data_IF_554140829393
#
_entry.id   IF_554140829393
#
_cell.length_a   1.000
_cell.length_b   1.000
_cell.length_c   1.000
_cell.angle_alpha   90.00
_cell.angle_beta   90.00
_cell.angle_gamma   90.00
#
_symmetry.space_group_name_H-M   'P 1'
#
loop_
_entity.id
_entity.type
_entity.pdbx_description
1 polymer ?
#
# COMPACT_ATOMS: atom_id res chain seq x y z
N UNK A 1 -19.99 -4.38 -7.35
CA UNK A 1 -18.86 -3.87 -7.17
C UNK A 1 -19.15 -3.31 -6.05
N UNK A 2 -18.31 -3.13 -4.92
CA UNK A 2 -19.00 -1.99 -3.41
C UNK A 2 -18.57 -0.32 -3.85
N UNK A 3 -19.89 0.27 -4.05
CA UNK A 3 -20.07 1.40 -4.64
C UNK A 3 -19.20 2.60 -3.65
N UNK A 4 -19.29 2.32 -2.74
CA UNK A 4 -18.63 3.15 -1.23
C UNK A 4 -16.83 3.23 -1.56
N UNK A 5 -16.14 2.09 -1.56
CA UNK A 5 -15.21 1.82 -2.21
C UNK A 5 -14.33 2.58 -3.25
N UNK A 6 -15.31 2.73 -4.57
CA UNK A 6 -15.11 3.23 -5.52
C UNK A 6 -15.66 5.22 -5.42
N UNK A 7 -16.16 5.16 -4.73
CA UNK A 7 -16.25 6.70 -3.94
C UNK A 7 -15.15 7.34 -3.06
N UNK A 8 -14.58 6.78 -2.27
CA UNK A 8 -13.86 6.62 -1.28
C UNK A 8 -12.35 7.05 -2.48
N UNK A 9 -12.12 6.08 -3.28
CA UNK A 9 -10.92 6.36 -4.18
C UNK A 9 -11.14 7.70 -5.35
N UNK A 10 -12.04 7.71 -5.27
CA UNK A 10 -12.23 9.05 -6.33
C UNK A 10 -12.17 10.28 -5.42
N UNK A 11 -13.03 10.29 -4.22
CA UNK A 11 -12.64 11.37 -3.32
C UNK A 11 -11.19 11.32 -2.85
N UNK A 12 -10.30 10.42 -2.61
CA UNK A 12 -8.81 10.56 -2.15
C UNK A 12 -8.08 11.20 -3.34
N UNK A 13 -8.56 10.73 -5.18
CA UNK A 13 -7.23 11.17 -5.76
C UNK A 13 -8.14 12.46 -5.98
N UNK A 14 -9.13 13.28 -5.78
CA UNK A 14 -9.57 14.27 -6.18
C UNK A 14 -8.90 15.33 -5.01
N UNK A 15 -8.87 15.29 -3.93
CA UNK A 15 -8.46 15.75 -2.66
C UNK A 15 -7.13 15.87 -3.02
N UNK A 16 -6.32 14.50 -3.52
CA UNK A 16 -4.82 14.78 -4.02
C UNK A 16 -4.54 16.04 -5.12
N UNK A 17 -5.27 15.75 -6.12
CA UNK A 17 -5.15 16.69 -7.06
C UNK A 17 -5.92 18.48 -6.36
N UNK A 18 -6.92 18.56 -6.00
CA UNK A 18 -6.95 19.74 -5.15
C UNK A 18 -5.85 20.56 -4.57
N UNK A 19 -5.34 19.61 -3.48
CA UNK A 19 -3.95 19.93 -2.97
C UNK A 19 -2.24 20.41 -3.81
N UNK A 20 -2.26 19.28 -5.03
CA UNK A 20 -1.37 19.75 -5.99
C UNK A 20 -1.18 20.91 -6.65
N UNK A 21 -3.02 21.55 -7.28
CA UNK A 21 -3.67 22.65 -7.81
C UNK A 21 -3.20 23.97 -6.72
N UNK A 22 -3.37 23.25 -5.47
CA UNK A 22 -3.15 24.42 -4.60
C UNK A 22 -1.91 24.90 -4.11
N UNK A 23 -0.57 23.76 -3.77
CA UNK A 23 0.57 23.78 -3.42
C UNK A 23 1.59 24.22 -4.89
N UNK A 24 1.39 22.88 -5.53
CA UNK A 24 2.74 22.46 -6.53
C UNK A 24 2.97 23.67 -7.42
N UNK A 25 2.27 24.59 -7.79
CA UNK A 25 2.78 25.89 -8.37
C UNK A 25 4.37 26.56 -7.73
N UNK A 26 3.74 26.75 -6.24
CA UNK A 26 4.42 27.61 -5.05
C UNK A 26 6.13 26.66 -4.96
N UNK A 27 5.50 25.31 -5.10
CA UNK A 27 7.18 24.29 -4.69
C UNK A 27 7.74 23.97 -5.98
N UNK A 28 6.98 23.98 -6.98
CA UNK A 28 7.97 24.18 -8.30
C UNK A 28 8.20 25.57 -8.39
N UNK A 29 8.14 26.70 -8.41
CA UNK A 29 8.65 27.45 -8.43
C UNK A 29 9.75 28.08 -7.49
N UNK A 30 9.64 26.95 -6.19
CA UNK A 30 10.98 27.05 -5.39
C UNK A 30 12.02 26.52 -5.55
N UNK A 31 11.66 25.33 -6.45
CA UNK A 31 12.64 24.52 -7.43
C UNK A 31 13.64 25.12 -8.65
N UNK A 32 12.93 26.25 -8.79
CA UNK A 32 13.45 26.47 -10.41
C UNK A 32 12.53 25.92 -11.33
N UNK A 33 11.42 24.97 -11.21
CA UNK A 33 10.87 24.19 -11.92
C UNK A 33 9.36 25.32 -12.80
N UNK A 34 9.05 25.35 -13.87
CA UNK A 34 7.79 25.39 -14.42
C UNK A 34 6.20 25.65 -13.43
N UNK A 35 5.96 26.19 -13.02
CA UNK A 35 4.72 25.98 -12.20
C UNK A 35 3.50 24.97 -12.08
N UNK A 36 2.98 24.26 -13.38
CA UNK A 36 2.38 23.48 -13.92
C UNK A 36 3.11 22.03 -13.57
N UNK A 37 4.15 21.82 -13.30
CA UNK A 37 5.21 20.76 -13.23
C UNK A 37 4.35 19.35 -12.45
N UNK A 38 4.31 20.03 -11.13
CA UNK A 38 3.50 19.11 -10.10
C UNK A 38 2.24 18.51 -10.29
N UNK A 39 1.22 19.80 -10.80
CA UNK A 39 -0.18 19.68 -11.41
C UNK A 39 -0.20 18.41 -12.07
N UNK A 40 0.85 18.93 -13.88
CA UNK A 40 0.72 17.85 -14.84
C UNK A 40 1.32 16.41 -14.44
N UNK A 41 2.16 16.71 -13.85
CA UNK A 41 2.81 15.08 -13.21
C UNK A 41 1.50 14.33 -12.45
N UNK A 42 1.23 14.96 -11.71
CA UNK A 42 0.30 14.22 -10.57
C UNK A 42 -1.28 13.65 -11.51
N UNK A 43 -1.49 14.74 -12.48
CA UNK A 43 -2.57 14.01 -13.44
C UNK A 43 -2.29 13.19 -14.20
N UNK A 44 -0.90 13.50 -14.70
CA UNK A 44 -0.57 11.56 -15.46
C UNK A 44 -0.44 10.36 -14.60
N UNK A 45 -0.05 10.81 -13.18
CA UNK A 45 -0.04 10.20 -12.19
C UNK A 45 -1.28 9.20 -11.78
N UNK A 46 -2.29 9.85 -11.99
CA UNK A 46 -4.12 9.59 -11.88
C UNK A 46 -4.56 8.97 -12.88
N UNK A 47 -3.80 9.32 -13.73
CA UNK A 47 -4.32 8.43 -15.20
C UNK A 47 -3.84 7.31 -15.31
N UNK A 48 -2.75 6.92 -15.21
CA UNK A 48 -2.08 5.74 -15.14
C UNK A 48 -2.17 4.51 -13.83
N UNK A 49 -2.92 5.60 -12.58
CA UNK A 49 -3.64 5.04 -11.58
C UNK A 49 -4.41 4.73 -11.41
N UNK A 50 -5.31 4.92 -12.33
CA UNK A 50 -6.90 5.03 -13.06
C UNK A 50 -6.48 3.62 -14.40
N UNK A 51 -5.74 3.73 -14.63
CA UNK A 51 -5.82 2.42 -15.53
C UNK A 51 -5.08 1.19 -14.66
N UNK A 52 -4.22 0.75 -13.69
CA UNK A 52 -3.95 -0.03 -13.48
C UNK A 52 -5.13 -0.58 -12.47
N UNK A 53 -5.52 0.39 -12.25
CA UNK A 53 -6.98 -0.22 -11.28
C UNK A 53 -8.03 -1.17 -11.53
N UNK A 54 -7.91 0.05 -13.59
CA UNK A 54 -8.80 -0.95 -13.99
C UNK A 54 -8.34 -2.08 -14.48
N UNK A 55 -7.20 -2.62 -14.65
CA UNK A 55 -6.21 -3.78 -15.10
C UNK A 55 -6.66 -4.68 -13.88
N UNK A 56 -6.30 -4.47 -12.81
CA UNK A 56 -6.67 -4.82 -11.15
C UNK A 56 -7.99 -5.61 -11.67
N UNK A 57 -8.71 -4.56 -11.71
CA UNK A 57 -10.09 -4.89 -11.69
C UNK A 57 -10.70 -5.93 -13.10
N UNK A 58 -10.41 -5.76 -13.87
CA UNK A 58 -10.84 -6.41 -14.97
C UNK A 58 -9.57 -7.94 -15.17
N UNK A 59 -8.37 -8.30 -14.75
CA UNK A 59 -7.82 -9.01 -14.89
C UNK A 59 -7.76 -10.58 -14.42
N UNK A 60 -8.70 -10.47 -13.58
CA UNK A 60 -9.64 -12.27 -13.19
C UNK A 60 -11.07 -12.38 -13.69
N UNK A 61 -11.04 -11.16 -14.51
CA UNK A 61 -12.76 -11.17 -15.05
C UNK A 61 -13.47 -12.15 -16.26
N UNK A 62 -12.54 -12.79 -17.09
CA UNK A 62 -12.63 -13.34 -18.11
C UNK A 62 -12.16 -14.74 -17.98
N UNK A 63 -13.04 -15.96 -18.06
CA UNK A 63 -12.82 -16.82 -17.90
C UNK A 63 -11.88 -18.00 -18.35
N UNK A 64 -11.01 -17.35 -19.91
CA UNK A 64 -9.96 -17.83 -20.44
C UNK A 64 -8.74 -17.59 -19.80
N UNK A 65 -8.79 -15.92 -18.55
CA UNK A 65 -7.39 -16.03 -17.82
C UNK A 65 -7.59 -17.01 -16.75
N UNK A 66 -8.69 -16.50 -15.98
CA UNK A 66 -9.01 -17.89 -14.93
C UNK A 66 -8.52 -19.07 -15.06
N UNK A 67 -8.84 -19.43 -16.03
CA UNK A 67 -8.20 -21.26 -16.85
C UNK A 67 -6.80 -20.99 -17.10
N UNK A 68 -6.20 -19.77 -17.64
CA UNK A 68 -4.89 -20.21 -17.64
C UNK A 68 -4.09 -19.81 -16.27
N UNK A 69 -4.57 -18.59 -15.51
CA UNK A 69 -4.42 -18.71 -13.93
C UNK A 69 -4.14 -19.72 -12.96
N UNK A 70 -5.39 -20.42 -13.29
CA UNK A 70 -5.45 -21.78 -12.06
C UNK A 70 -4.34 -22.34 -12.61
N UNK A 71 -3.77 -22.80 -13.69
CA UNK A 71 -3.14 -23.81 -14.24
C UNK A 71 -1.60 -23.25 -13.82
N UNK A 72 -0.86 -21.78 -14.17
CA UNK A 72 0.08 -21.58 -14.40
C UNK A 72 0.55 -20.52 -13.40
N UNK A 73 -0.73 -20.64 -11.90
CA UNK A 73 -0.41 -19.26 -10.73
C UNK A 73 0.85 -19.45 -10.14
N UNK A 74 1.65 -20.77 -10.36
CA UNK A 74 2.28 -21.07 -9.61
C UNK A 74 3.62 -20.51 -10.03
N UNK A 75 3.60 -21.15 -11.48
CA UNK A 75 5.08 -20.61 -12.12
C UNK A 75 5.10 -19.01 -12.32
N UNK A 76 3.84 -18.73 -12.32
CA UNK A 76 3.51 -16.87 -12.60
C UNK A 76 4.11 -16.20 -11.43
N UNK A 77 3.34 -16.60 -9.99
CA UNK A 77 4.28 -16.58 -9.09
C UNK A 77 5.17 -15.84 -9.14
N UNK A 78 5.96 -17.37 -8.85
CA UNK A 78 7.56 -17.39 -8.58
C UNK A 78 8.44 -16.23 -9.86
N UNK A 79 7.81 -16.18 -10.89
CA UNK A 79 8.74 -15.75 -11.93
C UNK A 79 8.95 -14.26 -11.64
N UNK A 80 7.26 -13.98 -11.41
CA UNK A 80 7.29 -12.54 -10.86
C UNK A 80 8.27 -11.99 -9.89
N UNK A 81 7.64 -12.86 -8.66
CA UNK A 81 8.88 -13.09 -7.65
C UNK A 81 10.01 -12.79 -7.67
N UNK A 82 10.78 -13.53 -8.31
CA UNK A 82 11.80 -13.42 -8.58
C UNK A 82 12.88 -12.12 -9.70
N UNK A 83 11.71 -12.04 -10.82
CA UNK A 83 11.86 -11.21 -11.28
C UNK A 83 12.24 -9.59 -10.85
N UNK A 84 11.23 -9.67 -9.92
CA UNK A 84 10.98 -8.35 -8.83
C UNK A 84 12.23 -8.25 -7.83
N UNK A 85 12.87 -9.36 -7.21
CA UNK A 85 14.16 -9.43 -6.69
C UNK A 85 15.50 -9.02 -7.26
N UNK A 86 15.36 -9.24 -8.14
CA UNK A 86 16.20 -9.35 -9.65
C UNK A 86 16.34 -7.84 -10.19
N UNK A 87 15.41 -7.14 -10.00
CA UNK A 87 15.02 -5.70 -10.49
C UNK A 87 15.44 -4.82 -9.29
N UNK A 88 14.89 -5.38 -8.57
CA UNK A 88 15.50 -4.59 -6.88
C UNK A 88 16.75 -4.86 -6.79
N UNK A 89 17.93 -5.89 -7.01
CA UNK A 89 19.23 -5.96 -6.68
C UNK A 89 19.67 -5.13 -7.86
N UNK A 90 19.59 -5.05 -9.40
CA UNK A 90 19.98 -4.54 -10.25
C UNK A 90 19.98 -2.61 -10.24
N UNK A 91 18.65 -2.04 -9.43
CA UNK A 91 18.38 -0.67 -8.89
C UNK A 91 19.57 -0.43 -7.50
N UNK A 92 20.01 -1.28 -7.15
CA UNK A 92 21.30 -1.47 -5.95
C UNK A 92 22.48 -0.86 -6.69
N UNK A 93 22.85 -1.45 -7.59
CA UNK A 93 24.08 -0.92 -8.38
C UNK A 93 23.97 0.51 -8.92
N UNK A 94 24.67 0.87 -8.60
CA UNK A 94 24.95 2.41 -9.19
C UNK A 94 25.90 3.08 -10.42
N UNK A 95 26.45 1.51 -10.66
CA UNK A 95 27.09 1.47 -11.85
C UNK A 95 26.72 0.85 -13.41
N UNK A 96 25.13 0.57 -13.03
CA UNK A 96 24.13 -0.01 -14.28
C UNK A 96 23.50 1.62 -14.98
N UNK A 97 23.01 1.17 -15.75
CA UNK A 97 22.39 2.08 -16.73
C UNK A 97 21.19 2.55 -16.29
N UNK A 98 20.18 3.54 -16.21
CA UNK A 98 18.78 3.94 -15.58
C UNK A 98 18.60 3.95 -14.38
N UNK A 99 19.87 3.66 -13.36
CA UNK A 99 19.70 3.55 -12.06
C UNK A 99 20.09 4.84 -11.80
N UNK A 100 19.09 5.74 -10.96
CA UNK A 100 19.04 6.84 -10.26
C UNK A 100 19.47 6.71 -8.79
N UNK A 101 20.33 7.49 -8.49
CA UNK A 101 20.84 7.43 -7.08
C UNK A 101 20.63 9.08 -6.26
N UNK A 102 19.90 8.84 -5.37
CA UNK A 102 19.95 10.03 -4.41
C UNK A 102 19.98 9.81 -3.20
N UNK A 103 20.95 10.88 -2.51
CA UNK A 103 21.33 10.91 -1.04
C UNK A 103 22.00 9.51 -0.85
N UNK A 104 22.63 9.18 -1.07
CA UNK A 104 23.54 7.72 -1.31
C UNK A 104 23.17 6.51 -1.47
N UNK A 105 21.95 6.38 -1.61
CA UNK A 105 21.05 5.27 -1.99
C UNK A 105 20.25 5.64 -3.28
N UNK A 106 20.30 4.44 -3.87
CA UNK A 106 20.20 3.89 -5.68
C UNK A 106 18.74 3.07 -5.16
N UNK A 107 17.74 3.32 -5.77
CA UNK A 107 16.02 3.02 -5.65
C UNK A 107 15.32 3.29 -6.73
N UNK A 108 15.56 4.44 -7.87
CA UNK A 108 14.71 4.55 -8.71
C UNK A 108 15.31 3.93 -10.19
N UNK A 109 14.86 3.77 -11.12
CA UNK A 109 14.71 3.44 -12.58
C UNK A 109 14.54 4.59 -13.27
N UNK A 110 14.78 5.01 -14.17
CA UNK A 110 14.89 6.54 -15.41
C UNK A 110 14.25 5.65 -16.72
N UNK A 111 12.66 5.08 -16.85
CA UNK A 111 12.43 4.54 -17.50
C UNK A 111 11.54 5.60 -18.28
N UNK A 112 11.92 6.77 -18.75
CA UNK A 112 10.89 7.65 -19.26
C UNK A 112 9.59 8.87 -17.99
N UNK A 113 10.16 7.84 -17.03
CA UNK A 113 9.74 8.67 -15.69
C UNK A 113 10.38 7.71 -14.40
N UNK A 114 10.26 8.16 -13.66
CA UNK A 114 11.55 7.85 -12.28
C UNK A 114 10.35 6.39 -11.26
N UNK A 115 11.01 5.33 -11.78
CA UNK A 115 9.90 4.31 -11.46
C UNK A 115 11.03 3.54 -10.14
N UNK A 116 10.14 2.93 -9.26
CA UNK A 116 10.69 2.32 -8.12
C UNK A 116 10.14 0.80 -8.31
N UNK A 117 11.34 0.08 -8.35
CA UNK A 117 10.78 -1.49 -7.98
C UNK A 117 10.62 -1.85 -6.82
N UNK A 118 10.96 -1.83 -5.73
CA UNK A 118 10.24 -2.14 -4.31
C UNK A 118 8.85 -1.30 -4.45
N UNK A 119 8.29 -0.53 -5.53
CA UNK A 119 6.79 -0.82 -5.17
C UNK A 119 5.97 -1.59 -6.29
N UNK A 120 6.65 -2.63 -6.93
CA UNK A 120 6.48 -3.30 -7.66
C UNK A 120 6.85 -5.25 -7.12
N UNK A 121 7.64 -4.80 -5.89
CA UNK A 121 8.39 -6.01 -5.36
C UNK A 121 6.90 -6.18 -3.87
N UNK A 122 6.16 -4.95 -3.50
CA UNK A 122 4.96 -4.97 -2.62
C UNK A 122 3.86 -6.42 -3.46
N UNK A 123 3.74 -5.55 -4.80
CA UNK A 123 2.73 -6.13 -5.39
C UNK A 123 3.28 -8.13 -5.81
N UNK A 124 4.43 -8.25 -5.54
CA UNK A 124 5.09 -9.66 -5.47
C UNK A 124 4.94 -10.33 -4.47
N UNK A 125 5.24 -9.88 -3.03
CA UNK A 125 5.39 -10.54 -2.12
C UNK A 125 3.72 -10.63 -1.56
N UNK A 126 2.33 -9.50 -2.35
CA UNK A 126 0.92 -10.06 -1.95
C UNK A 126 0.87 -11.16 -2.49
N UNK A 127 0.83 -11.52 -4.13
CA UNK A 127 0.90 -12.52 -4.68
C UNK A 127 0.98 -13.79 -3.84
N UNK A 128 2.84 -13.87 -3.84
CA UNK A 128 3.51 -14.95 -3.12
C UNK A 128 3.26 -15.08 -1.64
N UNK A 129 2.93 -14.20 -1.02
CA UNK A 129 2.28 -14.84 0.48
C UNK A 129 0.89 -15.39 0.22
N UNK A 130 -0.16 -14.72 -0.26
CA UNK A 130 -1.19 -15.39 -0.87
C UNK A 130 -0.99 -16.48 -1.51
N UNK A 131 -0.67 -16.67 -2.18
CA UNK A 131 0.08 -18.58 -2.92
C UNK A 131 0.16 -19.13 -1.36
N UNK A 132 1.04 -19.03 -1.10
CA UNK A 132 2.25 -19.81 -0.22
C UNK A 132 0.95 -20.00 0.74
N UNK A 133 0.17 -18.90 1.43
CA UNK A 133 -0.70 -19.16 2.47
C UNK A 133 -1.29 -20.34 2.01
N UNK A 134 -2.08 -20.04 0.70
CA UNK A 134 -3.19 -21.08 0.54
C UNK A 134 -2.92 -22.17 0.20
N UNK A 135 -1.57 -22.72 -0.87
CA UNK A 135 -0.96 -24.20 -0.94
C UNK A 135 -0.94 -24.42 0.22
N UNK A 136 0.03 -24.01 1.07
CA UNK A 136 0.10 -24.48 2.57
C UNK A 136 -1.25 -25.30 3.45
N UNK A 137 -2.18 -24.82 3.37
CA UNK A 137 -3.48 -24.48 3.84
C UNK A 137 -4.22 -25.74 3.10
N UNK A 138 -4.53 -25.92 1.91
CA UNK A 138 -4.76 -27.07 1.05
C UNK A 138 -4.13 -27.97 1.16
N UNK A 139 -2.35 -28.71 1.56
CA UNK A 139 -1.53 -29.37 1.84
C UNK A 139 -1.77 -29.32 3.15
N UNK A 140 -2.14 -29.34 4.30
CA UNK A 140 -2.30 -29.41 5.72
C UNK A 140 -0.63 -29.18 5.94
N UNK A 141 0.02 -28.37 5.54
CA UNK A 141 1.31 -28.14 6.06
C UNK A 141 1.70 -26.42 7.22
N UNK A 142 0.68 -25.98 6.63
CA UNK A 142 0.26 -24.31 7.54
C UNK A 142 1.05 -24.57 8.53
N UNK A 143 1.55 -23.52 8.47
CA UNK A 143 2.55 -24.02 10.12
C UNK A 143 3.43 -24.90 10.59
N UNK A 144 3.89 -25.23 9.67
CA UNK A 144 4.81 -26.09 9.62
C UNK A 144 6.42 -25.75 8.57
N UNK A 145 7.53 -26.58 9.07
CA UNK A 145 8.44 -25.83 8.53
C UNK A 145 8.33 -25.34 6.67
N UNK A 146 7.50 -26.27 6.23
CA UNK A 146 7.15 -26.17 4.61
C UNK A 146 6.74 -24.69 4.46
N UNK A 147 6.63 -24.06 5.18
CA UNK A 147 5.38 -22.76 5.41
C UNK A 147 6.49 -21.82 5.72
N UNK A 148 6.66 -21.85 7.23
CA UNK A 148 8.16 -20.97 7.63
C UNK A 148 9.29 -20.52 6.96
N UNK A 149 9.97 -21.92 6.18
CA UNK A 149 10.94 -21.92 5.52
C UNK A 149 10.80 -20.76 4.19
N UNK A 150 10.06 -20.75 3.44
CA UNK A 150 9.94 -19.81 2.30
C UNK A 150 9.41 -18.53 2.63
N UNK A 151 8.76 -18.17 3.94
CA UNK A 151 8.14 -17.15 4.13
C UNK A 151 9.10 -16.55 4.79
N UNK A 152 10.04 -16.42 5.64
CA UNK A 152 11.49 -16.18 6.24
C UNK A 152 12.49 -15.98 5.50
N UNK A 153 12.06 -16.54 4.49
CA UNK A 153 13.45 -16.39 3.41
C UNK A 153 13.41 -15.31 2.23
N UNK A 154 12.10 -15.46 1.71
CA UNK A 154 10.77 -14.00 1.09
C UNK A 154 11.81 -12.74 2.14
N UNK A 155 10.79 -12.63 3.66
CA UNK A 155 11.11 -11.46 4.46
C UNK A 155 12.95 -11.03 4.53
N UNK A 156 13.28 -12.10 4.79
CA UNK A 156 15.16 -11.60 4.78
C UNK A 156 15.31 -11.44 3.71
N UNK A 157 15.33 -11.71 2.03
CA UNK A 157 15.17 -11.64 1.13
C UNK A 157 14.69 -9.34 0.97
N UNK A 158 13.95 -9.52 1.17
CA UNK A 158 13.03 -8.13 1.46
C UNK A 158 13.61 -7.11 2.33
N UNK A 159 14.11 -7.90 3.17
CA UNK A 159 15.02 -6.74 4.73
C UNK A 159 16.15 -6.49 4.20
N UNK A 160 17.33 -7.41 3.55
CA UNK A 160 18.61 -6.92 3.15
C UNK A 160 18.78 -6.15 1.53
N UNK A 161 18.03 -6.45 0.85
CA UNK A 161 17.35 -5.89 -0.76
C UNK A 161 16.76 -4.42 -0.67
N UNK A 162 15.46 -4.34 -0.06
CA UNK A 162 15.02 -3.08 0.31
C UNK A 162 15.65 -2.28 1.41
N UNK A 163 15.59 -3.05 2.94
CA UNK A 163 15.76 -2.39 3.99
C UNK A 163 18.06 -1.97 3.59
N UNK A 164 18.53 -2.91 3.46
CA UNK A 164 19.60 -2.71 3.70
C UNK A 164 20.56 -2.01 2.07
N UNK A 165 20.71 -2.62 1.20
CA UNK A 165 21.22 -2.30 -0.27
C UNK A 165 20.38 -1.29 -0.84
N UNK A 166 19.50 -0.92 -0.81
CA UNK A 166 18.33 0.43 -1.00
C UNK A 166 18.46 1.40 0.21
N UNK A 167 18.80 1.07 1.54
CA UNK A 167 18.23 1.35 2.60
C UNK A 167 16.92 2.26 2.54
N UNK A 168 16.32 1.83 2.28
CA UNK A 168 14.49 1.65 2.29
C UNK A 168 14.06 1.27 3.49
N UNK A 169 14.02 2.08 4.52
CA UNK A 169 13.25 0.78 5.41
C UNK A 169 11.83 1.20 5.87
N UNK A 170 11.24 2.53 4.50
CA UNK A 170 9.85 2.75 4.74
C UNK A 170 9.45 1.40 4.23
N UNK A 171 9.57 0.90 3.19
CA UNK A 171 8.60 0.32 1.76
C UNK A 171 9.18 -1.30 2.66
N UNK A 172 10.59 -1.39 3.58
CA UNK A 172 10.98 -2.34 3.84
C UNK A 172 9.40 -2.79 4.91
N UNK A 173 9.42 -2.25 5.80
CA UNK A 173 8.41 -2.30 7.28
C UNK A 173 6.94 -2.77 6.42
N UNK A 174 6.44 -1.75 5.61
CA UNK A 174 5.53 -1.82 4.50
C UNK A 174 5.37 -3.61 4.24
N UNK A 175 6.10 -4.06 3.47
CA UNK A 175 6.29 -5.12 3.11
C UNK A 175 6.13 -5.98 4.45
N UNK A 176 6.82 -6.13 5.16
CA UNK A 176 7.28 -6.84 5.94
C UNK A 176 5.82 -7.53 7.17
N UNK A 177 5.35 -6.17 7.51
CA UNK A 177 3.92 -5.85 8.04
C UNK A 177 2.84 -6.74 7.02
N UNK A 178 2.59 -6.29 5.84
CA UNK A 178 2.07 -6.82 4.86
C UNK A 178 2.00 -8.47 4.88
N UNK A 179 3.08 -8.89 4.70
CA UNK A 179 3.40 -10.52 4.63
C UNK A 179 3.19 -11.07 6.20
N UNK A 180 3.61 -10.28 7.36
CA UNK A 180 2.87 -10.85 8.55
C UNK A 180 2.04 -10.70 9.24
N UNK A 181 0.74 -9.91 8.60
CA UNK A 181 -0.73 -9.20 8.89
C UNK A 181 -1.32 -10.69 7.95
N UNK A 182 -0.97 -11.10 6.94
CA UNK A 182 -1.43 -12.04 6.10
C UNK A 182 -1.93 -13.66 6.89
N UNK A 183 -0.31 -13.28 7.18
CA UNK A 183 -0.23 -15.24 7.85
C UNK A 183 -0.59 -14.87 9.07
N UNK A 184 -0.90 -13.91 9.80
CA UNK A 184 -1.93 -13.76 10.87
C UNK A 184 -2.96 -14.02 10.95
N UNK A 185 -3.71 -13.04 10.30
CA UNK A 185 -4.88 -13.48 9.63
C UNK A 185 -5.29 -15.22 9.26
N UNK A 186 -4.54 -15.95 8.47
CA UNK A 186 -4.08 -16.77 7.95
C UNK A 186 -4.33 -17.90 9.37
N UNK A 187 -3.91 -17.54 10.25
CA UNK A 187 -4.38 -18.74 11.63
C UNK A 187 -2.68 -18.66 12.71
N UNK A 188 -2.04 -17.66 12.31
CA UNK A 188 -0.33 -17.86 13.00
C UNK A 188 -0.78 -17.44 14.48
N UNK A 189 -0.08 -17.77 15.14
CA UNK A 189 -0.12 -17.22 16.81
C UNK A 189 0.78 -16.09 16.71
N UNK A 190 0.55 -15.20 18.37
CA UNK A 190 0.78 -14.59 18.34
C UNK A 190 2.55 -14.77 18.99
N UNK A 191 2.90 -15.70 19.21
CA UNK A 191 3.98 -16.42 19.25
C UNK A 191 5.21 -16.28 18.52
N UNK A 192 4.37 -17.22 17.48
CA UNK A 192 5.12 -17.24 16.06
C UNK A 192 5.43 -16.06 15.20
N UNK A 193 4.22 -15.51 15.34
CA UNK A 193 4.58 -13.94 14.76
C UNK A 193 5.93 -12.94 15.56
N UNK A 194 5.93 -12.67 16.79
CA UNK A 194 6.78 -12.67 17.73
C UNK A 194 8.20 -12.99 17.09
N UNK A 195 8.28 -14.74 17.48
CA UNK A 195 9.66 -14.73 16.69
C UNK A 195 10.13 -14.82 15.77
N UNK A 196 9.26 -14.81 14.37
CA UNK A 196 9.38 -14.08 12.82
C UNK A 196 9.79 -12.67 12.89
N UNK A 197 9.07 -12.00 13.90
CA UNK A 197 9.43 -10.34 13.89
C UNK A 197 10.87 -10.27 14.58
N UNK A 198 11.22 -11.03 15.78
CA UNK A 198 12.61 -10.62 16.52
C UNK A 198 13.74 -11.45 15.44
N UNK A 199 13.62 -12.81 14.76
CA UNK A 199 14.49 -13.10 13.87
C UNK A 199 15.14 -11.79 12.46
N UNK A 200 13.82 -11.11 12.15
CA UNK A 200 14.14 -10.48 11.61
C UNK A 200 14.48 -8.92 11.99
N UNK A 201 14.48 -8.52 13.00
CA UNK A 201 14.85 -7.52 13.68
C UNK A 201 16.65 -7.84 14.21
N UNK A 202 16.93 -8.92 14.86
CA UNK A 202 17.93 -9.63 15.14
C UNK A 202 18.86 -9.54 13.80
N UNK A 203 18.20 -10.04 12.58
CA UNK A 203 18.79 -10.53 11.05
C UNK A 203 19.13 -8.63 10.52
N UNK A 204 18.55 -8.00 10.83
CA UNK A 204 18.80 -6.54 10.56
C UNK A 204 19.69 -5.41 11.12
N UNK A 205 19.65 -5.57 12.79
CA UNK A 205 20.76 -5.70 13.75
C UNK A 205 21.82 -6.06 13.25
N UNK A 206 22.25 -7.78 13.09
CA UNK A 206 23.43 -8.14 12.70
C UNK A 206 23.89 -7.77 11.70
N UNK A 207 23.25 -7.48 10.54
CA UNK A 207 23.63 -6.59 8.77
C UNK A 207 23.77 -5.08 9.34
N UNK A 208 23.20 -4.30 10.55
CA UNK A 208 23.07 -3.27 10.36
C UNK A 208 24.90 -3.03 11.27
N UNK A 209 24.96 -4.37 12.37
CA UNK A 209 26.77 -3.70 12.49
C UNK A 209 27.51 -4.17 11.81
N UNK A 210 28.06 -4.61 10.66
CA UNK A 210 28.59 -4.89 9.72
C UNK A 210 28.81 -4.05 8.73
N UNK A 211 28.35 -2.65 8.75
CA UNK A 211 28.50 -1.66 8.43
C UNK A 211 29.01 -0.11 9.00
N UNK A 212 29.31 1.05 8.34
CA UNK A 212 29.93 2.50 9.34
C UNK A 212 28.40 2.87 9.96
N UNK A 213 29.19 3.05 11.38
CA UNK A 213 28.27 3.23 12.29
C UNK A 213 27.95 4.71 12.76
N UNK A 214 28.78 5.55 12.10
CA UNK A 214 28.55 7.09 12.42
C UNK A 214 27.36 7.63 11.61
N UNK A 215 26.81 7.59 10.85
CA UNK A 215 25.26 7.67 9.77
C UNK A 215 24.32 6.99 10.51
N UNK A 216 24.29 6.52 10.97
CA UNK A 216 22.93 5.85 12.39
C UNK A 216 23.08 6.14 13.86
N UNK A 217 24.25 6.21 14.16
CA UNK A 217 23.68 7.31 15.67
C UNK A 217 22.81 8.62 15.41
N UNK A 218 23.32 9.01 14.47
CA UNK A 218 23.17 10.71 14.01
C UNK A 218 21.22 10.55 13.65
N UNK A 219 21.14 9.52 12.93
CA UNK A 219 19.69 8.85 12.60
C UNK A 219 18.81 8.83 13.73
N UNK A 220 19.20 8.48 14.68
CA UNK A 220 18.84 7.88 16.38
C UNK A 220 18.44 9.39 17.07
N UNK A 221 19.83 9.49 16.62
CA UNK A 221 20.01 11.19 17.70
C UNK A 221 18.85 12.01 16.89
N UNK A 222 18.84 12.36 15.69
CA UNK A 222 17.77 13.04 15.17
C UNK A 222 16.16 12.73 15.23
N UNK A 223 16.22 11.57 15.65
CA UNK A 223 14.50 11.24 16.28
C UNK A 223 14.63 11.90 17.56
N UNK A 224 15.87 11.44 18.39
CA UNK A 224 15.35 12.17 19.81
C UNK A 224 15.40 13.61 19.83
N UNK A 225 16.14 14.32 19.23
CA UNK A 225 16.84 15.69 19.21
C UNK A 225 15.02 16.43 18.95
N UNK A 226 14.20 16.06 17.86
CA UNK A 226 13.26 16.77 17.31
C UNK A 226 13.99 16.92 15.85
N UNK A 227 13.60 16.13 14.48
CA UNK A 227 13.65 16.34 13.05
C UNK A 227 13.33 17.55 12.83
N UNK A 228 13.97 18.68 12.30
CA UNK A 228 13.51 19.67 11.31
C UNK A 228 12.28 19.59 10.74
N UNK A 229 12.17 18.68 9.97
CA UNK A 229 11.06 17.99 9.33
C UNK A 229 9.71 17.73 10.15
N UNK A 230 9.56 16.88 11.16
CA UNK A 230 8.70 16.64 12.30
C UNK A 230 8.27 17.69 13.33
N UNK A 231 9.37 18.93 13.16
CA UNK A 231 8.97 19.80 13.77
C UNK A 231 8.16 21.28 12.99
N UNK A 232 8.59 21.45 11.47
CA UNK A 232 8.03 21.43 10.96
C UNK A 232 6.53 21.40 10.54
N UNK A 233 6.55 19.69 10.87
CA UNK A 233 4.95 19.08 10.22
C UNK A 233 3.87 19.28 11.51
N UNK A 234 4.39 19.44 12.77
CA UNK A 234 4.20 20.03 14.01
C UNK A 234 3.19 21.79 13.83
N UNK A 235 3.96 22.46 13.01
CA UNK A 235 3.79 23.60 13.32
C UNK A 235 2.74 23.71 12.32
N UNK A 236 3.25 23.34 10.83
CA UNK A 236 1.81 22.85 9.86
C UNK A 236 0.13 22.72 10.78
N UNK A 237 0.47 21.59 11.57
CA UNK A 237 -0.61 21.74 12.07
C UNK A 237 -1.50 22.85 12.82
N UNK A 238 -0.27 23.15 13.55
CA UNK A 238 -0.48 24.35 14.36
C UNK A 238 -1.15 25.30 13.89
N UNK A 239 -0.60 26.00 13.07
CA UNK A 239 -0.92 26.73 11.54
C UNK A 239 -2.65 26.58 11.30
N UNK A 240 -2.73 25.63 10.82
CA UNK A 240 -3.94 25.05 10.40
C UNK A 240 -4.96 25.38 11.54
N UNK A 241 -5.23 25.31 12.72
CA UNK A 241 -5.69 24.97 13.60
C UNK A 241 -7.18 24.18 13.69
N UNK A 242 -7.63 24.67 13.73
CA UNK A 242 -9.45 24.04 13.81
C UNK A 242 -10.19 23.78 12.60
N UNK A 243 -9.81 24.93 11.60
CA UNK A 243 -11.29 24.96 10.38
C UNK A 243 -10.38 25.48 9.18
N UNK A 244 -8.68 25.62 9.40
CA UNK A 244 -7.78 26.14 8.54
C UNK A 244 -7.49 26.97 7.98
N UNK A 245 -6.46 27.25 6.96
CA UNK A 245 -6.23 28.79 6.70
C UNK A 245 -6.37 28.67 5.26
N UNK A 246 -7.47 27.39 4.90
CA UNK A 246 -8.20 27.48 3.90
C UNK A 246 -6.86 27.54 1.99
N UNK A 247 -7.64 26.96 0.86
CA UNK A 247 -7.00 26.60 -0.10
C UNK A 247 -5.88 27.71 -0.72
N UNK A 248 -4.41 27.67 -0.84
CA UNK A 248 -3.87 28.61 -1.38
C UNK A 248 -3.33 29.70 -0.10
N UNK A 249 -3.41 29.32 1.11
CA UNK A 249 -3.13 30.11 1.80
C UNK A 249 -1.71 29.53 2.44
N UNK A 250 -1.35 27.56 2.17
CA UNK A 250 -0.61 27.41 2.96
C UNK A 250 1.09 28.05 3.09
N UNK A 251 1.33 28.36 4.24
CA UNK A 251 2.65 29.03 4.24
C UNK A 251 3.91 27.79 4.39
N UNK A 252 3.25 26.54 4.86
CA UNK A 252 4.33 25.80 4.86
C UNK A 252 4.77 25.01 3.60
N UNK A 253 3.88 25.09 2.68
CA UNK A 253 4.73 24.50 1.33
C UNK A 253 5.49 25.31 0.61
N UNK A 254 5.58 26.47 1.08
CA UNK A 254 6.81 27.69 0.78
C UNK A 254 8.13 27.34 0.98
N UNK A 255 8.70 25.76 1.23
CA UNK A 255 9.80 26.23 1.71
C UNK A 255 10.19 25.59 3.32
N UNK A 256 9.29 25.84 3.95
CA UNK A 256 9.64 25.43 5.11
C UNK A 256 9.24 23.73 5.51
N UNK A 257 8.77 23.02 4.95
CA UNK A 257 8.19 21.48 5.03
C UNK A 257 8.82 20.96 3.65
N UNK A 258 9.88 20.23 4.00
CA UNK A 258 10.22 19.57 2.63
C UNK A 258 9.59 18.27 2.44
N UNK A 259 9.46 17.62 1.24
CA UNK A 259 8.89 16.98 -0.03
C UNK A 259 7.32 17.01 0.83
N UNK A 260 6.67 18.10 0.43
CA UNK A 260 5.23 18.78 1.02
C UNK A 260 4.53 18.22 -0.09
N UNK A 261 4.60 18.11 -1.14
CA UNK A 261 3.63 17.21 -2.07
C UNK A 261 4.02 15.86 -1.57
N UNK A 262 4.99 14.90 -1.36
CA UNK A 262 5.01 13.50 -1.40
C UNK A 262 4.85 13.30 -0.26
N UNK A 263 6.21 12.80 0.93
CA UNK A 263 5.76 12.52 2.11
C UNK A 263 5.35 13.37 3.02
N UNK A 264 4.86 14.22 3.37
CA UNK A 264 4.38 15.72 4.07
C UNK A 264 3.32 16.24 3.41
N UNK A 265 2.00 15.27 2.86
CA UNK A 265 0.84 16.00 2.24
C UNK A 265 0.23 15.75 3.30
N UNK A 266 -0.25 15.21 5.01
CA UNK A 266 -0.54 14.86 5.67
C UNK A 266 -0.79 16.33 6.21
N UNK A 267 0.24 16.86 6.73
CA UNK A 267 0.46 18.33 7.79
C UNK A 267 -0.23 19.41 6.48
N UNK A 268 0.30 19.17 5.35
CA UNK A 268 -0.53 20.23 4.26
C UNK A 268 -2.04 20.51 4.04
N UNK A 269 -2.37 19.08 4.27
CA UNK A 269 -3.79 18.82 4.59
C UNK A 269 -4.39 19.38 5.67
N UNK A 270 -3.80 19.44 6.84
CA UNK A 270 -3.83 19.98 8.22
C UNK A 270 -4.28 21.26 8.40
N UNK A 271 -2.73 21.65 7.73
CA UNK A 271 -3.23 23.42 7.54
C UNK A 271 -4.01 23.95 6.80
N UNK A 272 -4.43 23.46 5.63
CA UNK A 272 -5.50 23.72 4.80
C UNK A 272 -6.79 23.75 5.02
N UNK A 273 -6.96 22.90 5.64
CA UNK A 273 -7.97 22.33 6.18
C UNK A 273 -8.90 21.85 7.61
N UNK A 274 -7.36 21.96 8.36
CA UNK A 274 -7.81 22.62 10.10
C UNK A 274 -7.86 21.07 10.52
N UNK A 275 -7.90 20.98 11.92
CA UNK A 275 -8.08 19.69 12.69
C UNK A 275 -9.67 18.75 11.71
N UNK A 276 -10.77 19.49 11.19
CA UNK A 276 -11.59 18.82 11.13
C UNK A 276 -11.41 18.01 9.74
N UNK A 277 -10.42 19.08 8.48
CA UNK A 277 -10.44 18.62 7.24
C UNK A 277 -8.97 17.27 7.29
N UNK A 278 -8.18 17.32 8.43
CA UNK A 278 -7.26 15.99 8.93
C UNK A 278 -7.89 15.03 8.79
N UNK A 279 -9.24 15.11 10.41
CA UNK A 279 -9.91 14.33 10.75
C UNK A 279 -11.38 13.66 9.48
N UNK A 280 -11.34 14.17 8.87
CA UNK A 280 -12.38 14.04 7.53
C UNK A 280 -11.59 12.97 6.95
N UNK A 281 -10.66 13.17 6.39
CA UNK A 281 -9.45 12.01 5.83
C UNK A 281 -9.30 11.06 6.82
N UNK A 282 -9.24 11.09 7.75
CA UNK A 282 -8.77 9.76 8.14
C UNK A 282 -10.24 9.13 9.04
N UNK A 283 -11.21 9.33 8.73
CA UNK A 283 -12.19 8.78 8.81
C UNK A 283 -12.52 8.53 7.68
N UNK A 284 -12.49 8.38 6.52
CA UNK A 284 -12.11 8.16 5.15
C UNK A 284 -11.56 6.78 5.29
N UNK A 285 -10.14 6.97 5.32
CA UNK A 285 -9.69 5.96 5.68
C UNK A 285 -9.75 4.86 6.56
N UNK A 286 -10.44 4.91 7.76
CA UNK A 286 -11.11 3.77 8.43
C UNK A 286 -12.51 3.49 7.52
N UNK A 287 -12.70 3.85 7.26
CA UNK A 287 -14.31 3.38 5.80
C UNK A 287 -13.91 2.74 4.85
N UNK A 288 -12.70 3.05 4.11
CA UNK A 288 -12.30 2.17 3.66
C UNK A 288 -11.50 1.54 3.58
N UNK A 289 -10.62 0.97 4.88
CA UNK A 289 -9.96 -0.20 5.51
C UNK A 289 -10.97 -0.66 6.04
N UNK A 290 -12.06 -0.49 7.03
CA UNK A 290 -13.14 -1.08 7.26
C UNK A 290 -13.89 -1.73 6.17
N UNK A 291 -14.40 -1.24 4.97
CA UNK A 291 -14.91 -1.85 3.55
C UNK A 291 -14.46 -3.15 3.01
N UNK A 292 -12.96 -2.74 3.15
CA UNK A 292 -11.63 -3.35 2.47
C UNK A 292 -11.91 -4.87 3.35
N UNK A 293 -11.81 -4.90 4.59
CA UNK A 293 -11.90 -5.88 5.68
C UNK A 293 -13.21 -6.90 5.37
N UNK A 294 -13.96 -6.07 5.83
CA UNK A 294 -15.73 -6.69 5.42
C UNK A 294 -15.63 -7.66 4.26
N UNK A 295 -15.17 -7.12 2.76
CA UNK A 295 -15.13 -7.75 1.68
C UNK A 295 -14.03 -9.23 1.76
N UNK A 296 -13.16 -8.89 2.59
CA UNK A 296 -12.50 -10.06 2.95
C UNK A 296 -12.83 -11.20 3.51
N UNK A 297 -13.65 -11.35 5.06
CA UNK A 297 -14.99 -12.05 5.52
C UNK A 297 -15.80 -12.66 4.75
N UNK A 298 -16.05 -12.45 3.25
CA UNK A 298 -17.16 -12.78 2.89
C UNK A 298 -16.14 -13.64 1.68
N UNK A 299 -14.83 -13.73 1.31
CA UNK A 299 -14.16 -14.97 0.12
C UNK A 299 -13.88 -15.95 1.09
N UNK A 300 -15.15 -17.12 0.12
CA UNK A 300 -14.76 -18.41 0.73
C UNK A 300 -13.54 -19.13 0.31
N UNK A 301 -12.59 -18.35 -0.61
CA UNK A 301 -11.06 -18.84 -0.74
C UNK A 301 -10.41 -18.43 0.07
N UNK A 302 -9.60 -18.72 0.51
CA UNK A 302 -8.47 -18.36 1.70
C UNK A 302 -7.45 -17.77 0.47
N UNK A 303 -6.77 -18.06 -0.55
CA UNK A 303 -6.07 -17.18 -1.47
C UNK A 303 -6.72 -15.66 -1.60
N UNK A 304 -7.53 -15.73 -2.19
CA UNK A 304 -8.53 -14.50 -2.28
C UNK A 304 -8.64 -14.13 -0.98
N UNK A 305 -8.94 -14.26 -0.08
CA UNK A 305 -9.21 -13.42 1.35
C UNK A 305 -7.83 -13.34 1.55
N UNK A 306 -6.54 -14.02 1.19
CA UNK A 306 -5.55 -13.17 2.02
C UNK A 306 -4.87 -12.35 0.66
N UNK A 307 -5.43 -12.14 -0.60
CA UNK A 307 -5.25 -11.09 -1.52
C UNK A 307 -5.85 -9.94 -0.80
N UNK A 308 -7.04 -9.97 -0.33
CA UNK A 308 -7.68 -8.60 0.16
C UNK A 308 -7.59 -8.09 1.37
N UNK A 309 -7.11 -9.16 2.70
CA UNK A 309 -6.09 -8.45 3.44
C UNK A 309 -5.05 -7.64 3.23
N UNK A 310 -4.35 -8.52 2.41
CA UNK A 310 -3.01 -8.01 1.99
C UNK A 310 -2.91 -6.66 1.35
N UNK A 311 -3.78 -6.19 0.82
CA UNK A 311 -4.15 -5.10 0.08
C UNK A 311 -4.79 -4.43 1.78
N UNK A 312 -5.24 -4.79 2.37
CA UNK A 312 -5.98 -3.39 3.77
C UNK A 312 -4.90 -3.62 4.22
N UNK A 313 -3.81 -4.54 4.72
CA UNK A 313 -2.17 -4.04 5.06
C UNK A 313 -1.36 -3.41 4.35
N UNK A 314 -1.21 -3.31 3.59
CA UNK A 314 -0.48 -2.43 2.60
C UNK A 314 -1.23 -1.37 2.71
N UNK A 315 -2.31 -0.80 2.68
CA UNK A 315 -2.70 0.64 2.73
C UNK A 315 -2.88 1.24 4.31
N UNK A 316 -3.04 0.25 5.25
CA UNK A 316 -3.00 0.15 6.49
C UNK A 316 -1.60 1.43 7.12
N UNK A 317 -0.76 0.18 6.39
CA UNK A 317 0.84 0.54 7.17
C UNK A 317 1.03 1.61 6.14
N UNK A 318 0.91 1.83 5.27
CA UNK A 318 0.77 3.59 4.47
C UNK A 318 0.67 4.67 5.29
N UNK A 319 -0.70 4.53 5.93
CA UNK A 319 -1.74 5.04 6.62
C UNK A 319 -1.17 5.35 8.49
N UNK A 320 -0.61 4.29 9.02
CA UNK A 320 -0.01 4.67 10.10
C UNK A 320 1.59 4.85 9.83
N UNK A 321 2.27 4.44 9.34
CA UNK A 321 3.60 5.28 9.17
C UNK A 321 3.56 6.45 8.63
N UNK A 322 2.68 6.90 7.66
CA UNK A 322 2.71 8.31 7.35
C UNK A 322 2.39 9.52 8.26
N UNK A 323 0.61 9.07 8.83
CA UNK A 323 0.42 10.06 9.76
C UNK A 323 1.17 9.66 11.28
N UNK A 324 1.32 8.54 11.25
CA UNK A 324 2.22 8.47 12.80
C UNK A 324 3.80 9.02 12.96
N UNK A 325 4.58 9.13 11.71
CA UNK A 325 5.16 9.74 11.22
C UNK A 325 5.58 11.43 11.25
N UNK A 326 4.33 12.30 11.08
CA UNK A 326 3.72 13.19 10.74
C UNK A 326 3.59 14.04 11.88
N UNK A 327 3.01 13.17 13.40
CA UNK A 327 2.97 13.61 14.03
C UNK A 327 4.03 12.90 15.18
N UNK A 328 5.23 12.90 15.12
CA UNK A 328 6.36 12.47 15.50
C UNK A 328 5.92 10.86 16.70
N UNK A 329 5.28 10.32 16.36
CA UNK A 329 4.82 8.79 16.86
C UNK A 329 5.83 7.69 16.61
N UNK A 330 6.01 8.22 15.46
CA UNK A 330 6.74 7.10 14.39
C UNK A 330 8.23 7.89 13.96
N UNK A 331 9.41 7.26 14.18
CA UNK A 331 10.44 8.05 12.90
C UNK A 331 10.00 7.95 11.69
N UNK A 332 10.17 9.70 11.30
CA UNK A 332 10.18 9.62 9.89
C UNK A 332 10.79 9.18 8.83
N UNK A 333 9.59 8.86 7.81
CA UNK A 333 10.28 7.57 6.89
C UNK A 333 10.05 8.21 5.38
N UNK A 334 10.45 8.09 4.40
CA UNK A 334 9.73 8.99 3.20
C UNK A 334 8.93 7.90 2.84
N UNK A 335 7.94 7.66 3.15
CA UNK A 335 5.97 7.16 2.64
C UNK A 335 5.25 7.99 2.26
N UNK A 336 4.74 7.31 0.82
CA UNK A 336 3.36 8.15 0.11
C UNK A 336 1.98 7.81 1.11
N UNK A 337 0.98 8.65 0.96
CA UNK A 337 -0.18 8.47 1.54
C UNK A 337 -1.22 7.66 0.37
N UNK A 338 -1.64 6.67 0.44
CA UNK A 338 -2.24 6.50 -0.86
C UNK A 338 -3.29 7.17 -1.54
N UNK A 339 -3.28 7.49 -2.90
CA UNK A 339 -3.99 7.96 -3.48
C UNK A 339 -4.04 9.39 -3.24
N UNK A 340 -3.42 9.57 -2.44
CA UNK A 340 -3.31 11.25 -1.77
C UNK A 340 -2.13 11.97 -2.57
N UNK A 341 -0.81 11.26 -2.25
CA UNK A 341 0.73 11.80 -2.06
C UNK A 341 1.08 11.98 -3.76
N UNK A 342 1.81 12.80 -4.29
CA UNK A 342 2.51 12.69 -5.41
C UNK A 342 3.48 11.69 -5.22
N UNK A 343 3.08 10.79 -6.05
CA UNK A 343 4.05 9.50 -6.25
C UNK A 343 3.36 8.63 -7.15
N UNK A 344 4.05 8.47 -8.88
CA UNK A 344 4.02 8.05 -9.81
C UNK A 344 3.70 6.40 -9.36
N UNK A 345 4.52 5.74 -9.63
CA UNK A 345 5.05 5.00 -9.58
C UNK A 345 4.18 3.45 -8.21
N UNK A 346 4.27 4.33 -6.95
CA UNK A 346 3.59 3.95 -5.98
C UNK A 346 1.57 4.02 -5.81
N UNK A 347 1.51 5.07 -6.50
CA UNK A 347 0.41 5.38 -6.69
C UNK A 347 -0.45 4.26 -7.73
N UNK A 348 -0.10 4.08 -8.74
CA UNK A 348 -0.11 2.92 -9.50
C UNK A 348 -0.33 1.37 -9.38
N UNK A 349 1.26 0.99 -8.49
CA UNK A 349 0.66 -0.16 -7.58
C UNK A 349 0.33 -0.07 -6.73
N UNK A 350 -0.48 0.93 -5.54
CA UNK A 350 -1.64 0.68 -4.94
C UNK A 350 -2.80 0.45 -5.56
N UNK A 351 -3.28 1.56 -6.48
CA UNK A 351 -4.82 1.42 -7.57
C UNK A 351 -4.28 -0.04 -8.02
N UNK A 352 -3.46 -0.82 -8.42
CA UNK A 352 -3.67 -1.96 -9.22
C UNK A 352 -3.86 -2.96 -8.43
N UNK A 353 -3.38 -2.75 -6.88
CA UNK A 353 -3.62 -4.31 -5.91
C UNK A 353 -5.30 -3.48 -5.75
N UNK A 354 -5.41 -2.09 -5.70
CA UNK A 354 -7.08 -1.74 -5.14
C UNK A 354 -8.18 -2.44 -6.22
N UNK A 355 -7.94 -2.00 -7.58
CA UNK A 355 -8.32 -2.69 -8.08
C UNK A 355 -9.16 -4.16 -8.02
N UNK A 356 -7.67 -4.81 -7.48
CA UNK A 356 -8.10 -6.76 -7.75
C UNK A 356 -9.30 -6.68 -6.52
N UNK A 357 -9.39 -5.41 -4.99
CA UNK A 357 -10.28 -6.16 -3.93
C UNK A 357 -11.49 -5.31 -4.99
N UNK A 358 -11.55 -4.63 -5.95
CA UNK A 358 -12.78 -3.73 -6.25
C UNK A 358 -13.57 -5.17 -7.11
N UNK A 359 -12.74 -5.77 -8.09
CA UNK A 359 -13.34 -6.81 -8.37
C UNK A 359 -13.41 -7.85 -7.59
N UNK A 360 -13.12 -8.54 -6.37
CA UNK A 360 -13.30 -9.39 -5.23
C UNK A 360 -14.80 -9.17 -4.33
N UNK A 361 -14.85 -7.76 -4.65
CA UNK A 361 -16.05 -7.12 -3.95
C UNK A 361 -17.47 -7.45 -4.90
N UNK A 362 -17.49 -7.65 -6.17
CA UNK A 362 -17.71 -8.08 -7.19
C UNK A 362 -18.54 -9.14 -7.20
N UNK A 363 -17.88 -10.36 -6.90
CA UNK A 363 -17.89 -11.79 -6.97
C UNK A 363 -19.07 -11.96 -5.62
N UNK A 364 -18.26 -11.34 -4.21
CA UNK A 364 -19.04 -11.32 -3.17
C UNK A 364 -20.56 -10.93 -3.43
N UNK A 365 -21.17 -10.07 -4.03
CA UNK A 365 -22.55 -9.35 -4.50
C UNK A 365 -23.41 -10.42 -5.21
N UNK A 366 -22.54 -11.37 -6.20
CA UNK A 366 -23.13 -11.96 -7.08
C UNK A 366 -23.66 -13.21 -6.27
N UNK A 367 -22.69 -13.63 -5.42
CA UNK A 367 -23.49 -14.79 -5.06
C UNK A 367 -24.51 -14.33 -3.96
N UNK A 368 -24.54 -13.31 -3.25
CA UNK A 368 -25.36 -12.80 -2.08
C UNK A 368 -26.87 -12.86 -3.15
N UNK A 369 -27.18 -12.06 -4.37
CA UNK A 369 -28.14 -12.21 -5.26
C UNK A 369 -28.48 -13.71 -5.75
N UNK A 370 -27.59 -14.28 -6.01
CA UNK A 370 -28.05 -15.95 -6.73
C UNK A 370 -28.49 -16.51 -5.15
N UNK A 371 -27.89 -16.90 -4.32
CA UNK A 371 -28.52 -17.40 -3.18
C UNK A 371 -29.90 -16.69 -2.77
N UNK A 372 -30.02 -15.97 -3.03
CA UNK A 372 -31.25 -14.60 -2.52
C UNK A 372 -32.29 -15.15 -3.55
N UNK A 373 -32.43 -15.31 -4.64
CA UNK A 373 -33.14 -15.42 -5.86
C UNK A 373 -33.75 -17.14 -5.80
N UNK A 374 -32.27 -18.23 -5.66
CA UNK A 374 -32.35 -19.74 -5.31
C UNK A 374 -33.23 -19.62 -4.23
N UNK A 375 -33.18 -18.85 -3.34
CA UNK A 375 -34.12 -19.59 -1.95
C UNK A 375 -35.36 -19.02 -1.84
N UNK A 376 -35.67 -17.81 -2.55
CA UNK A 376 -36.78 -17.20 -3.15
C UNK A 376 -37.78 -18.34 -4.10
N UNK A 377 -36.90 -19.12 -4.99
CA UNK A 377 -37.30 -19.61 -6.02
C UNK A 377 -38.15 -21.08 -4.94
N UNK A 378 -37.15 -21.40 -4.19
CA UNK A 378 -37.25 -22.89 -3.57
C UNK A 378 -38.79 -22.53 -2.46
N UNK A 379 -38.96 -21.57 -1.67
CA UNK A 379 -40.42 -20.57 -0.96
C UNK A 379 -41.29 -20.97 -2.20
N UNK A 380 -41.40 -20.69 -3.51
CA UNK A 380 -42.20 -20.34 -4.01
C UNK A 380 -43.03 -21.69 -4.46
N UNK A 381 -42.07 -22.48 -4.90
CA UNK A 381 -41.99 -24.14 -5.26
C UNK A 381 -42.75 -24.91 -4.06
N UNK A 382 -42.41 -24.53 -2.60
CA UNK A 382 -42.94 -25.37 -1.42
C UNK A 382 -44.51 -24.91 -1.68
N UNK A 383 -44.75 -23.46 -1.97
CA UNK A 383 -46.15 -22.87 -1.68
C UNK A 383 -47.05 -23.53 -2.82
N UNK A 384 -46.56 -23.23 -3.89
CA UNK A 384 -47.33 -24.42 -5.30
C UNK A 384 -47.63 -25.56 -5.10
N UNK A 385 -46.76 -26.24 -4.32
CA UNK A 385 -46.77 -27.41 -4.18
C UNK A 385 -48.12 -28.37 -2.59
N UNK A 386 -48.00 -27.35 -2.47
CA UNK A 386 -48.96 -27.29 -1.15
C UNK A 386 -50.23 -26.85 -1.37
N UNK A 387 -50.58 -26.03 -2.45
CA UNK A 387 -51.81 -25.44 -3.22
C UNK A 387 -52.55 -26.61 -3.69
N UNK A 388 -51.60 -27.70 -5.07
CA UNK A 388 -52.04 -29.03 -5.66
C UNK A 388 -52.49 -30.22 -4.69
N UNK A 389 -51.85 -30.31 -3.70
CA UNK A 389 -52.52 -31.82 -2.70
C UNK A 389 -53.56 -31.30 -1.92
N UNK A 390 -54.54 -30.37 -1.69
CA UNK A 390 -56.06 -29.23 -1.29
C UNK A 390 -56.69 -29.57 -2.25
N UNK A 391 -56.60 -29.44 -3.69
CA UNK A 391 -57.34 -29.87 -4.44
C UNK A 391 -57.63 -31.24 -4.98
#
# INVERSE_FOLDING_TARGET
MDVVLVILAVIFLAVGLLVMYAIGPRVALAEGKPENTYFVGHVRSIAMAVIAMLVGAIFFWRDKVQSFWKEHKTQIIKIFWWGTIALNIYTSISALPLTQCELGACRWLNVGMSFQPSELLKIAALFYTAWLVGDRKEKGTYGKAEFWVPLLVAAALVVVIVGFLQKDLGNTVVIIFMMGLMSFVAGMTWAQIAIAGLLVIVGAFALLNMGDSEHRADRLASFSSGSYHGDNALVSFGTGGLTGVGIGNSISATGYLPEAISDSIFPIIGEIGGFFGAMLLLIGYLIMLYRIQATSHRMENMEDQMLVIGVFAWILAHVIMHVGGMVGMIPMKGTTLPFLSYGGSSLMCVAFAYGIVLQKSCWTQREDINEDTSSRGRQRGTRDAGYRRRS
#
